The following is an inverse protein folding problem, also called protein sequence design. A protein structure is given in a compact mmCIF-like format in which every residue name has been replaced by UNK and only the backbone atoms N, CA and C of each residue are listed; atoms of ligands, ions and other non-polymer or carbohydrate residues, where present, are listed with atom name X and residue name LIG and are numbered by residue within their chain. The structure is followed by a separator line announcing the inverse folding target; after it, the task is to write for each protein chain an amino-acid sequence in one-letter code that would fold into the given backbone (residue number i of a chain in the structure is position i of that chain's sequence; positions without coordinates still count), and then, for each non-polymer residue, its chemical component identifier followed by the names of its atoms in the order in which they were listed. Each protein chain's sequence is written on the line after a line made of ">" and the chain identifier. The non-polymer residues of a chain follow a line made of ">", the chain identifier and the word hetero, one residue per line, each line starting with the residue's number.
data_IF_635868989958
#
_entry.id   IF_635868989958
#
_cell.length_a   1.000
_cell.length_b   1.000
_cell.length_c   1.000
_cell.angle_alpha   90.00
_cell.angle_beta   90.00
_cell.angle_gamma   90.00
#
_symmetry.space_group_name_H-M   'P 1'
#
loop_
_entity.id
_entity.type
_entity.pdbx_description
1 polymer ?
#
# COMPACT_ATOMS: atom_id res chain seq x y z
N UNK A 1 0.87 11.06 25.65
CA UNK A 1 1.85 11.66 24.52
C UNK A 1 1.70 10.71 23.16
N UNK A 2 1.33 9.35 22.92
CA UNK A 2 0.93 8.82 22.15
C UNK A 2 -0.10 9.34 21.49
N UNK A 3 -1.21 9.51 22.01
CA UNK A 3 -2.60 10.42 21.49
C UNK A 3 -2.40 11.50 21.18
N UNK A 4 -1.11 12.88 21.43
CA UNK A 4 -1.02 14.03 20.02
C UNK A 4 -0.38 13.65 18.74
N UNK A 5 0.26 12.84 19.04
CA UNK A 5 0.92 13.05 17.53
C UNK A 5 -0.32 11.94 16.53
N UNK A 6 -1.13 10.63 17.09
CA UNK A 6 -2.10 10.35 16.08
C UNK A 6 -3.01 11.28 15.99
N UNK A 7 -3.60 12.27 16.92
CA UNK A 7 -4.54 13.07 16.75
C UNK A 7 -3.79 14.24 15.55
N UNK A 8 -2.73 14.75 15.78
CA UNK A 8 -2.01 15.46 14.60
C UNK A 8 -1.90 15.41 13.46
N UNK A 9 -1.78 13.97 13.36
CA UNK A 9 -1.93 13.25 12.14
C UNK A 9 -3.04 13.01 11.23
N UNK A 10 -4.09 12.42 12.33
CA UNK A 10 -5.53 12.64 11.61
C UNK A 10 -6.50 14.13 11.79
N UNK A 11 -5.70 15.12 12.19
CA UNK A 11 -6.03 16.12 11.94
C UNK A 11 -5.34 16.86 10.44
N UNK A 12 -4.40 16.54 10.37
CA UNK A 12 -3.77 16.61 9.12
C UNK A 12 -4.58 16.03 7.88
N UNK A 13 -4.49 14.61 8.01
CA UNK A 13 -5.69 13.64 7.49
C UNK A 13 -6.96 14.53 6.51
N UNK A 14 -7.34 14.90 7.93
CA UNK A 14 -8.73 15.45 7.78
C UNK A 14 -8.77 16.69 7.48
N UNK A 15 -7.80 17.43 7.31
CA UNK A 15 -7.26 19.01 6.86
C UNK A 15 -7.22 18.52 5.21
N UNK A 16 -6.49 17.88 4.60
CA UNK A 16 -6.45 17.78 3.69
C UNK A 16 -7.62 16.84 2.26
N UNK A 17 -8.06 15.66 3.40
CA UNK A 17 -9.25 15.26 2.76
C UNK A 17 -10.80 16.59 2.68
N UNK A 18 -10.72 17.59 3.37
CA UNK A 18 -11.61 18.63 3.05
C UNK A 18 -11.51 19.34 2.47
N UNK A 19 -9.63 19.91 1.83
CA UNK A 19 -9.57 20.23 0.86
C UNK A 19 -10.35 20.02 -0.41
N UNK A 20 -9.52 18.89 -0.82
CA UNK A 20 -9.84 17.52 -2.12
C UNK A 20 -11.01 17.80 -2.18
N UNK A 21 -12.28 17.50 -1.10
CA UNK A 21 -13.53 16.98 -1.66
C UNK A 21 -14.21 18.71 -1.54
N UNK A 22 -14.22 19.48 -0.98
CA UNK A 22 -14.50 20.82 -1.17
C UNK A 22 -14.00 21.56 -2.76
N UNK A 23 -13.08 21.05 -3.15
CA UNK A 23 -12.48 21.62 -4.36
C UNK A 23 -12.63 21.13 -5.40
N UNK A 24 -12.93 19.40 -5.26
CA UNK A 24 -12.56 18.29 -6.76
C UNK A 24 -14.41 17.41 -6.05
N UNK A 25 -14.35 17.48 -5.32
CA UNK A 25 -15.24 16.15 -4.91
C UNK A 25 -16.82 16.61 -5.98
N UNK A 26 -17.26 17.69 -6.29
CA UNK A 26 -18.56 18.04 -7.24
C UNK A 26 -18.08 17.75 -8.89
N UNK A 27 -16.94 18.27 -9.02
CA UNK A 27 -16.44 18.09 -10.46
C UNK A 27 -15.87 17.02 -11.17
N UNK A 28 -16.86 16.71 -12.07
CA UNK A 28 -16.62 15.45 -13.13
C UNK A 28 -15.44 14.88 -13.25
N UNK A 29 -14.63 15.76 -13.85
CA UNK A 29 -12.89 15.87 -14.61
C UNK A 29 -12.65 14.62 -13.02
N UNK A 30 -12.61 14.58 -11.79
CA UNK A 30 -11.83 14.30 -10.84
C UNK A 30 -12.81 13.30 -9.94
N UNK A 31 -12.43 12.40 -9.34
CA UNK A 31 -12.88 11.09 -8.18
C UNK A 31 -11.86 11.41 -7.00
N UNK A 32 -12.57 11.14 -5.62
CA UNK A 32 -11.52 11.35 -4.60
C UNK A 32 -11.78 10.08 -3.98
N UNK A 33 -10.74 9.66 -3.57
CA UNK A 33 -10.67 8.30 -2.44
C UNK A 33 -9.98 8.67 -1.64
N UNK A 34 -10.37 8.62 -0.39
CA UNK A 34 -9.67 8.90 1.24
C UNK A 34 -9.62 7.71 1.76
N UNK A 35 -8.45 7.54 2.72
CA UNK A 35 -8.26 6.66 3.65
C UNK A 35 -8.03 5.11 2.75
N UNK A 36 -8.03 5.16 1.41
CA UNK A 36 -7.55 3.92 0.86
C UNK A 36 -6.69 2.58 0.68
N UNK A 37 -7.07 1.67 1.88
CA UNK A 37 -6.30 0.54 1.98
C UNK A 37 -6.41 -0.99 1.06
N UNK A 38 -5.55 -0.90 -0.19
CA UNK A 38 -5.45 -1.95 -0.61
C UNK A 38 -4.38 -2.84 -0.31
N UNK A 39 -4.78 -4.29 -0.53
CA UNK A 39 -3.60 -5.26 -0.43
C UNK A 39 -3.35 -6.07 -1.65
N UNK A 40 -1.96 -6.09 -2.12
CA UNK A 40 -1.27 -6.49 -3.19
C UNK A 40 -0.19 -7.99 -2.78
N UNK A 41 -0.20 -8.93 -2.90
CA UNK A 41 0.13 -10.11 -2.81
C UNK A 41 0.43 -10.22 -1.09
N UNK A 42 -0.74 -9.77 -0.42
CA UNK A 42 -0.07 -9.78 1.27
C UNK A 42 0.44 -8.78 1.80
N UNK A 43 0.85 -7.66 1.35
CA UNK A 43 1.40 -6.58 1.17
C UNK A 43 0.08 -5.19 1.21
N UNK A 44 -0.17 -4.82 2.61
CA UNK A 44 -1.29 -3.90 2.60
C UNK A 44 -0.80 -2.23 2.19
N UNK A 45 -1.03 -1.56 2.03
CA UNK A 45 -0.83 -0.15 1.25
C UNK A 45 -2.26 0.70 2.23
N UNK A 46 -2.02 1.75 3.31
CA UNK A 46 -2.93 3.06 3.02
C UNK A 46 -2.28 3.77 2.09
N UNK A 47 -3.42 4.75 1.24
CA UNK A 47 -3.42 5.65 0.70
C UNK A 47 -3.86 6.81 1.22
N UNK A 48 -3.44 7.75 2.04
CA UNK A 48 -4.07 8.91 2.53
C UNK A 48 -5.81 9.55 1.62
N UNK A 49 -4.61 9.92 0.51
CA UNK A 49 -5.79 10.19 -0.39
C UNK A 49 -5.46 10.01 -1.85
N UNK A 50 -6.00 9.40 -2.88
CA UNK A 50 -6.12 8.83 -4.07
C UNK A 50 -6.92 10.15 -5.10
N UNK A 51 -6.01 11.12 -6.20
CA UNK A 51 -6.84 11.63 -6.69
C UNK A 51 -7.30 10.82 -8.36
N UNK A 52 -8.53 10.34 -8.32
CA UNK A 52 -8.06 9.79 -9.94
C UNK A 52 -9.08 11.19 -11.23
N UNK A 53 -8.22 11.14 -12.18
CA UNK A 53 -8.40 12.26 -13.22
C UNK A 53 -7.87 12.02 -14.80
N UNK A 54 -8.45 12.61 -15.59
CA UNK A 54 -8.80 12.07 -16.66
C UNK A 54 -7.03 11.12 -17.66
N UNK A 55 -5.84 11.61 -17.08
CA UNK A 55 -4.80 11.48 -17.50
C UNK A 55 -4.22 10.31 -16.53
N UNK A 56 -5.03 10.09 -15.39
CA UNK A 56 -4.30 9.09 -14.73
C UNK A 56 -4.45 9.22 -13.05
N UNK A 57 -3.78 8.96 -11.99
CA UNK A 57 -3.69 9.06 -10.55
C UNK A 57 -2.61 9.90 -10.28
N UNK A 58 -2.87 10.77 -9.40
CA UNK A 58 -2.13 11.26 -8.33
C UNK A 58 -2.81 10.76 -6.36
N UNK A 59 -1.29 10.26 -6.20
CA UNK A 59 -1.38 9.68 -4.79
C UNK A 59 -0.86 10.99 -4.06
N UNK A 60 -2.04 10.98 -2.93
CA UNK A 60 -1.32 12.81 -2.12
C UNK A 60 -0.86 12.10 -0.63
N UNK A 61 0.02 11.99 -0.49
CA UNK A 61 0.26 11.54 0.79
C UNK A 61 0.37 12.79 2.06
N UNK A 62 0.00 12.82 3.17
CA UNK A 62 -0.09 13.84 4.08
C UNK A 62 0.47 13.44 4.90
N UNK A 63 1.40 14.89 5.71
CA UNK A 63 2.14 14.66 7.22
C UNK A 63 2.27 16.13 7.64
N UNK A 64 1.61 15.23 9.26
CA UNK A 64 1.87 16.37 9.61
C UNK A 64 3.36 16.39 10.60
N UNK A 65 3.39 17.69 10.25
CA UNK A 65 4.90 18.35 11.22
C UNK A 65 4.88 19.51 11.53
N UNK A 66 5.11 19.10 12.72
CA UNK A 66 5.41 20.42 13.59
C UNK A 66 6.76 20.96 13.65
N UNK A 67 6.90 22.36 13.00
CA UNK A 67 8.56 22.72 13.40
C UNK A 67 9.55 22.99 12.27
N UNK A 68 10.39 22.68 11.55
CA UNK A 68 10.94 22.65 10.58
C UNK A 68 10.99 21.18 9.78
N UNK A 69 11.37 20.80 8.70
CA UNK A 69 11.44 19.50 7.69
C UNK A 69 12.71 20.08 6.81
N UNK A 70 13.87 19.27 6.55
CA UNK A 70 14.45 19.52 5.61
C UNK A 70 14.99 18.21 5.04
N UNK A 71 15.19 17.86 3.84
CA UNK A 71 15.90 17.10 2.80
C UNK A 71 17.57 16.82 2.69
N UNK A 72 18.65 16.56 2.87
CA UNK A 72 19.57 16.72 2.50
C UNK A 72 19.81 16.18 0.75
N UNK A 73 20.69 16.78 -0.13
CA UNK A 73 21.33 16.24 -1.34
C UNK A 73 21.39 14.66 -1.76
N UNK A 74 21.10 13.51 -0.52
CA UNK A 74 20.93 12.23 -0.71
C UNK A 74 19.78 11.86 -0.86
N UNK A 75 18.49 12.63 -0.71
CA UNK A 75 17.50 12.60 -0.14
C UNK A 75 16.76 11.85 1.68
N UNK A 76 17.48 12.24 2.05
CA UNK A 76 17.29 11.61 3.64
C UNK A 76 16.47 13.30 4.15
N UNK A 77 15.41 12.39 4.96
CA UNK A 77 14.33 13.50 5.49
C UNK A 77 14.54 13.29 6.96
N UNK A 78 14.47 14.70 7.90
CA UNK A 78 14.56 14.73 8.75
C UNK A 78 13.63 15.95 9.49
N UNK A 79 13.18 15.57 10.45
CA UNK A 79 12.11 16.62 11.22
C UNK A 79 12.72 17.54 12.33
N UNK A 80 12.39 18.77 12.63
CA UNK A 80 12.96 19.15 13.60
C UNK A 80 11.95 19.01 15.20
N UNK A 81 12.04 18.80 16.24
CA UNK A 81 11.59 18.76 17.25
C UNK A 81 11.66 19.70 18.69
N UNK A 82 11.52 20.56 18.80
CA UNK A 82 12.29 21.17 20.43
C UNK A 82 13.55 21.43 20.55
N UNK A 83 13.59 21.76 18.89
CA UNK A 83 15.35 22.27 19.14
C UNK A 83 16.41 21.37 18.15
N UNK A 84 16.10 20.12 18.29
CA UNK A 84 16.73 18.35 17.72
C UNK A 84 16.21 18.06 16.47
N UNK A 85 17.31 17.27 15.64
CA UNK A 85 16.35 16.79 13.99
C UNK A 85 16.28 15.38 14.53
N UNK A 86 15.18 14.72 14.02
CA UNK A 86 15.45 13.67 14.52
C UNK A 86 15.01 13.03 12.13
N UNK A 87 15.72 12.08 12.34
CA UNK A 87 15.84 11.37 10.40
C UNK A 87 13.78 10.37 10.83
N UNK A 88 13.28 11.02 9.88
CA UNK A 88 11.95 10.52 9.30
C UNK A 88 12.12 9.45 7.89
N UNK A 89 11.26 7.94 7.89
CA UNK A 89 11.07 7.48 6.79
C UNK A 89 11.16 8.54 5.58
N UNK A 90 11.48 8.66 4.33
CA UNK A 90 10.78 9.18 3.14
C UNK A 90 9.10 9.18 2.38
N UNK A 91 8.81 9.97 2.42
CA UNK A 91 7.05 10.45 1.81
C UNK A 91 7.72 9.78 0.74
N UNK A 92 8.15 10.45 0.13
CA UNK A 92 8.15 10.28 -1.77
C UNK A 92 8.44 8.70 -1.77
N UNK A 93 9.39 8.14 -0.89
CA UNK A 93 9.26 6.64 -1.44
C UNK A 93 8.13 5.80 -0.87
N UNK A 94 7.50 5.84 0.34
CA UNK A 94 6.17 5.71 0.76
C UNK A 94 5.17 5.72 -0.20
N UNK A 95 5.27 6.93 -1.10
CA UNK A 95 3.76 7.78 -2.32
C UNK A 95 3.83 6.25 -3.28
N UNK A 96 5.61 5.98 -3.83
CA UNK A 96 5.67 5.00 -4.59
C UNK A 96 5.74 3.80 -4.41
N UNK A 97 5.98 3.29 -3.28
CA UNK A 97 5.43 2.13 -3.05
C UNK A 97 4.06 1.88 -3.01
N UNK A 98 3.00 2.67 -2.67
CA UNK A 98 1.57 2.91 -2.91
C UNK A 98 1.32 2.93 -4.02
N UNK A 99 1.54 3.87 -5.22
CA UNK A 99 1.94 3.64 -6.49
C UNK A 99 1.75 2.17 -7.08
N UNK A 100 2.97 1.55 -6.59
CA UNK A 100 2.91 0.14 -7.18
C UNK A 100 2.66 -0.47 -7.37
N UNK A 101 1.95 -0.57 -6.17
CA UNK A 101 0.68 -1.52 -5.43
C UNK A 101 -0.66 -1.20 -6.24
N UNK A 102 -0.91 0.16 -6.55
CA UNK A 102 -1.94 0.64 -6.88
C UNK A 102 -2.13 -0.02 -8.45
N UNK A 103 -0.88 0.31 -9.07
CA UNK A 103 -0.71 -0.55 -10.06
C UNK A 103 -0.89 -2.10 -10.44
N UNK A 104 0.04 -2.52 -9.38
CA UNK A 104 -0.47 -4.02 -9.83
C UNK A 104 -1.78 -4.43 -9.57
N UNK A 105 -2.60 -3.64 -8.27
CA UNK A 105 -4.32 -4.16 -8.43
C UNK A 105 -5.03 -3.75 -9.61
N UNK A 106 -4.42 -2.30 -10.24
CA UNK A 106 -5.65 -2.22 -11.59
C UNK A 106 -5.24 -3.06 -12.30
N UNK A 107 -3.88 -3.94 -12.77
CA UNK A 107 -3.25 -3.74 -13.73
C UNK A 107 -4.03 -5.38 -13.84
N UNK A 108 -4.27 -6.24 -12.61
CA UNK A 108 -5.23 -7.63 -12.50
C UNK A 108 -6.75 -7.38 -13.25
N UNK A 109 -7.15 -6.19 -12.93
CA UNK A 109 -8.03 -5.83 -12.49
C UNK A 109 -8.61 -5.06 -13.97
N UNK A 110 -7.68 -4.95 -15.02
CA UNK A 110 -7.66 -4.10 -16.47
C UNK A 110 -9.44 -4.28 -17.52
N UNK A 111 -9.33 -5.88 -17.46
CA UNK A 111 -10.04 -5.73 -18.47
C UNK A 111 -11.66 -5.64 -17.86
N UNK A 112 -11.81 -5.32 -16.57
CA UNK A 112 -13.03 -5.16 -15.96
C UNK A 112 -13.17 -3.25 -15.84
N UNK A 113 -11.55 -2.58 -15.93
CA UNK A 113 -12.39 -1.27 -15.47
C UNK A 113 -12.07 -0.69 -17.17
N UNK A 114 -10.92 -1.31 -17.93
CA UNK A 114 -11.00 -0.49 -18.81
C UNK A 114 -11.45 -0.94 -20.35
N UNK A 115 -12.40 -0.14 -21.09
CA UNK A 115 -12.75 -0.73 -22.14
C UNK A 115 -11.72 -1.20 -23.60
N UNK A 116 -11.93 -1.56 -24.48
CA UNK A 116 -11.40 -1.92 -25.91
C UNK A 116 -11.17 -1.14 -26.91
N UNK A 117 -9.87 -0.70 -27.37
CA UNK A 117 -9.77 0.62 -28.06
C UNK A 117 -8.93 -0.39 -29.22
N UNK A 118 -10.06 -0.35 -30.98
CA UNK A 118 -10.15 -1.01 -32.15
C UNK A 118 -10.20 -2.88 -31.57
N UNK A 119 -10.62 -3.22 -30.96
CA UNK A 119 -11.05 -4.16 -30.28
C UNK A 119 -9.50 -4.84 -29.54
N UNK A 120 -8.43 -4.18 -29.38
CA UNK A 120 -7.59 -4.27 -27.81
C UNK A 120 -7.87 -3.98 -26.91
N UNK A 121 -7.42 -4.80 -26.02
CA UNK A 121 -8.00 -4.24 -24.22
C UNK A 121 -6.55 -3.43 -24.26
N UNK A 122 -7.18 -2.39 -23.11
CA UNK A 122 -6.50 -1.39 -23.06
C UNK A 122 -5.78 -1.52 -21.94
N UNK A 123 -4.83 -1.02 -21.42
CA UNK A 123 -3.82 -0.69 -20.25
C UNK A 123 -3.67 0.58 -19.76
N UNK A 124 -3.70 0.35 -17.90
CA UNK A 124 -2.77 1.29 -17.54
C UNK A 124 -1.04 2.04 -17.54
N UNK A 125 -0.50 1.11 -18.24
CA UNK A 125 1.40 1.16 -18.50
C UNK A 125 1.42 2.85 -18.86
N UNK A 126 0.42 3.34 -20.03
CA UNK A 126 0.64 4.64 -20.22
C UNK A 126 0.02 5.64 -19.79
N UNK A 127 -0.68 5.19 -18.45
CA UNK A 127 -1.56 6.48 -17.59
C UNK A 127 -0.56 7.55 -17.00
N UNK A 128 -0.25 8.60 -16.49
CA UNK A 128 0.16 9.44 -15.40
C UNK A 128 -0.24 8.57 -14.05
N UNK A 129 1.02 8.87 -13.05
CA UNK A 129 1.10 8.16 -11.87
C UNK A 129 2.05 9.81 -11.27
N UNK A 130 1.28 10.11 -10.23
CA UNK A 130 1.97 11.54 -9.70
C UNK A 130 2.02 11.11 -8.48
N UNK A 131 3.11 12.31 -7.23
CA UNK A 131 2.82 12.12 -6.23
C UNK A 131 2.80 13.72 -5.52
N UNK A 132 2.05 13.74 -4.89
CA UNK A 132 2.17 14.81 -4.27
C UNK A 132 2.46 14.44 -2.54
N UNK A 133 3.06 15.36 -1.52
CA UNK A 133 3.26 14.71 -0.44
C UNK A 133 2.85 16.39 0.25
N UNK A 134 1.76 16.65 1.01
CA UNK A 134 0.92 17.32 1.63
C UNK A 134 1.29 17.58 3.40
N UNK A 135 2.11 18.42 3.27
CA UNK A 135 2.76 18.76 4.89
C UNK A 135 1.82 20.18 5.13
N UNK A 136 1.79 19.94 6.68
CA UNK A 136 1.20 20.92 7.88
C UNK A 136 1.24 22.57 6.85
N UNK A 137 0.53 23.56 6.94
CA UNK A 137 0.84 24.62 6.78
C UNK A 137 1.80 25.14 7.93
N UNK A 138 1.68 24.70 9.11
CA UNK A 138 2.82 25.31 10.15
C UNK A 138 4.09 25.20 9.58
N UNK A 139 4.70 23.68 8.63
CA UNK A 139 5.65 23.28 8.52
C UNK A 139 6.63 24.13 8.07
N UNK A 140 7.60 24.50 8.69
CA UNK A 140 9.02 25.22 7.46
C UNK A 140 10.15 23.86 6.97
N UNK A 141 9.76 24.72 5.75
CA UNK A 141 10.62 23.27 4.37
C UNK A 141 11.61 24.29 4.25
N UNK A 142 12.75 23.45 4.93
CA UNK A 142 14.21 24.34 4.57
C UNK A 142 14.18 23.17 2.94
N UNK A 143 14.46 24.49 1.87
CA UNK A 143 14.52 23.72 0.39
C UNK A 143 15.87 24.54 0.34
N UNK A 144 17.00 24.83 0.47
CA UNK A 144 18.47 25.43 0.04
C UNK A 144 19.23 23.89 -0.52
N UNK A 145 18.96 22.33 0.02
CA UNK A 145 19.55 21.06 -0.08
C UNK A 145 18.24 20.22 -0.78
N UNK A 146 17.42 20.29 -1.28
CA UNK A 146 16.14 19.31 -1.67
C UNK A 146 16.32 19.38 -3.06
N UNK A 147 17.02 18.01 -3.47
CA UNK A 147 16.74 17.48 -4.64
C UNK A 147 15.52 18.30 -5.52
N UNK A 148 15.78 18.46 -6.61
CA UNK A 148 14.77 19.24 -7.56
C UNK A 148 13.24 18.20 -7.51
N UNK A 149 13.90 17.16 -8.04
CA UNK A 149 13.13 15.74 -8.57
C UNK A 149 12.24 15.47 -6.80
N UNK A 150 12.59 15.36 -5.89
CA UNK A 150 12.09 15.97 -4.11
C UNK A 150 11.23 16.83 -4.47
N UNK A 151 11.97 18.22 -4.61
CA UNK A 151 11.12 19.17 -3.88
C UNK A 151 9.66 19.63 -4.72
N UNK A 152 9.54 19.42 -5.72
CA UNK A 152 9.07 19.08 -6.64
C UNK A 152 7.59 18.95 -6.53
N UNK A 153 7.55 17.48 -5.75
CA UNK A 153 6.78 16.64 -5.18
C UNK A 153 5.90 17.74 -3.43
N UNK A 154 6.93 18.38 -2.85
CA UNK A 154 6.20 18.87 -1.32
C UNK A 154 5.67 19.92 -1.63
N UNK A 155 4.40 20.42 -1.15
CA UNK A 155 3.80 21.10 -1.11
C UNK A 155 2.92 21.52 0.73
N UNK A 156 2.50 22.86 1.10
CA UNK A 156 2.58 23.13 2.35
C UNK A 156 0.77 23.02 2.10
N UNK A 157 -0.20 22.63 2.97
CA UNK A 157 -1.55 22.02 2.04
C UNK A 157 -2.46 23.39 1.73
N UNK A 158 -2.07 24.64 2.48
CA UNK A 158 -2.74 25.37 1.55
C UNK A 158 -2.82 26.01 0.35
N UNK A 159 -1.62 25.24 -0.12
CA UNK A 159 -1.16 25.68 -1.71
C UNK A 159 -1.85 24.39 -2.05
N UNK A 160 -2.52 23.04 -1.64
CA UNK A 160 -2.14 21.67 -2.12
C UNK A 160 -3.42 21.83 -3.95
N UNK A 161 -4.77 22.57 -3.65
CA UNK A 161 -5.83 22.64 -4.86
C UNK A 161 -4.95 23.53 -6.00
N UNK A 162 -3.73 24.23 -5.70
CA UNK A 162 -3.53 24.97 -6.92
C UNK A 162 -2.67 23.58 -7.84
N UNK A 163 -1.88 23.03 -6.71
CA UNK A 163 -0.77 22.25 -7.26
C UNK A 163 -0.82 20.81 -7.87
N UNK A 164 -2.68 20.55 -7.55
CA UNK A 164 -3.24 19.53 -8.24
C UNK A 164 -3.69 19.97 -8.90
N UNK A 165 -4.16 21.15 -9.63
CA UNK A 165 -5.04 21.53 -10.64
C UNK A 165 -3.40 22.32 -11.93
N UNK A 166 -2.58 22.08 -11.13
CA UNK A 166 -1.19 22.51 -12.72
C UNK A 166 -0.84 21.03 -12.70
N UNK A 167 -0.89 20.49 -12.02
CA UNK A 167 -0.17 18.91 -12.53
C UNK A 167 -1.32 18.46 -13.61
N UNK A 168 -3.00 18.58 -13.31
CA UNK A 168 -4.13 18.24 -13.98
C UNK A 168 -4.14 19.10 -15.45
N UNK A 169 -3.87 20.20 -15.62
CA UNK A 169 -3.93 21.33 -16.29
C UNK A 169 -2.90 21.42 -17.37
N UNK A 170 -1.81 20.61 -17.11
CA UNK A 170 -0.70 20.30 -17.99
C UNK A 170 -1.33 19.31 -18.32
N UNK A 171 -1.84 17.97 -18.53
CA UNK A 171 -2.50 17.58 -19.23
C UNK A 171 -3.64 17.59 -20.10
N UNK A 172 -4.25 18.90 -20.01
CA UNK A 172 -5.44 19.46 -20.73
C UNK A 172 -5.14 20.66 -21.77
N UNK A 173 -3.89 20.94 -21.89
CA UNK A 173 -3.65 22.06 -22.84
C UNK A 173 -3.11 21.63 -23.89
N UNK A 174 -4.55 21.62 -24.80
CA UNK A 174 -4.27 21.38 -26.44
C UNK A 174 -3.80 21.60 -27.38
N UNK A 175 -2.98 22.60 -26.74
CA UNK A 175 -1.99 23.70 -27.85
C UNK A 175 -0.74 23.10 -28.28
N UNK A 176 -0.54 22.64 -27.00
CA UNK A 176 1.09 22.26 -27.42
C UNK A 176 1.85 20.65 -27.76
N UNK A 177 0.20 19.69 -28.28
CA UNK A 177 0.74 18.51 -27.95
C UNK A 177 0.73 17.54 -29.63
N UNK A 178 1.14 18.25 -30.46
CA UNK A 178 1.23 17.68 -32.15
C UNK A 178 2.31 16.61 -31.87
N UNK A 179 2.34 15.67 -30.87
CA UNK A 179 3.34 14.96 -30.52
C UNK A 179 3.46 13.34 -29.66
N UNK A 180 2.05 13.65 -28.47
CA UNK A 180 2.18 12.45 -27.85
C UNK A 180 0.40 12.75 -27.31
N UNK A 181 -0.33 11.73 -27.85
CA UNK A 181 -1.48 11.56 -26.96
C UNK A 181 -1.50 10.54 -26.26
N UNK A 182 -1.59 11.02 -24.65
CA UNK A 182 -1.36 10.05 -23.56
C UNK A 182 -2.48 9.53 -23.36
N UNK A 183 -3.02 8.70 -23.67
CA UNK A 183 -4.30 7.67 -22.96
C UNK A 183 -4.95 8.60 -22.08
N UNK A 184 -6.40 8.91 -22.32
CA UNK A 184 -7.27 9.84 -21.66
C UNK A 184 -8.52 8.58 -20.80
N UNK A 185 -8.76 8.09 -19.57
CA UNK A 185 -9.91 7.71 -19.35
C UNK A 185 -11.44 8.50 -19.55
N UNK A 186 -12.03 7.56 -20.28
CA UNK A 186 -13.47 8.24 -20.11
C UNK A 186 -14.06 8.27 -18.97
N UNK A 187 -15.38 9.17 -18.83
CA UNK A 187 -15.71 9.06 -17.53
C UNK A 187 -15.87 7.88 -16.64
N UNK A 188 -17.01 7.05 -17.83
CA UNK A 188 -17.84 5.93 -17.25
C UNK A 188 -16.33 4.70 -16.58
N UNK A 189 -15.32 4.96 -17.13
CA UNK A 189 -13.72 4.54 -16.70
C UNK A 189 -13.39 5.33 -15.56
N UNK A 190 -13.58 6.08 -15.11
CA UNK A 190 -13.30 6.59 -14.11
C UNK A 190 -14.15 6.17 -13.11
N UNK A 191 -15.79 6.26 -12.82
CA UNK A 191 -16.52 5.35 -12.10
C UNK A 191 -16.45 4.34 -12.10
N UNK A 192 -16.36 3.48 -13.06
CA UNK A 192 -15.62 2.08 -12.76
C UNK A 192 -14.87 1.91 -11.89
N UNK A 193 -13.47 2.61 -12.25
CA UNK A 193 -12.03 3.08 -11.18
C UNK A 193 -12.51 3.21 -10.09
N UNK A 194 -13.15 4.03 -9.63
CA UNK A 194 -13.93 4.71 -8.72
C UNK A 194 -14.34 3.55 -7.53
N UNK A 195 -15.41 3.07 -8.22
CA UNK A 195 -16.39 2.43 -7.46
C UNK A 195 -15.83 0.80 -7.51
N UNK A 196 -14.97 0.52 -8.18
CA UNK A 196 -14.26 -1.02 -8.15
C UNK A 196 -13.17 -0.61 -6.49
N UNK A 197 -12.47 0.69 -6.65
CA UNK A 197 -11.52 0.80 -5.52
C UNK A 197 -11.93 1.07 -3.69
N UNK A 198 -13.34 1.86 -4.30
CA UNK A 198 -14.42 1.66 -3.00
C UNK A 198 -14.74 0.64 -2.20
N UNK A 199 -14.97 -0.36 -3.64
CA UNK A 199 -15.54 -1.54 -2.53
C UNK A 199 -14.60 -2.42 -2.42
N UNK A 200 -13.91 -2.13 -2.87
CA UNK A 200 -12.54 -3.13 -2.60
C UNK A 200 -11.83 -2.83 -1.20
N UNK A 201 -12.13 -1.64 -0.79
CA UNK A 201 -11.99 -0.71 0.62
C UNK A 201 -12.61 -1.59 1.68
N UNK A 202 -13.76 -1.76 1.39
CA UNK A 202 -15.25 -2.21 1.91
C UNK A 202 -14.89 -3.93 2.59
N UNK A 203 -14.17 -4.50 1.10
CA UNK A 203 -13.92 -6.00 1.16
C UNK A 203 -12.88 -6.16 2.22
N UNK A 204 -11.94 -5.43 2.61
CA UNK A 204 -10.70 -5.05 2.99
C UNK A 204 -11.02 -4.54 4.75
N UNK A 205 -11.96 -4.27 4.83
CA UNK A 205 -12.43 -3.56 6.40
C UNK A 205 -12.43 -5.02 7.38
N UNK A 206 -11.92 -5.14 8.11
CA UNK A 206 -12.71 -6.40 9.60
C UNK A 206 -14.43 -5.66 9.84
N UNK A 207 -15.04 -6.12 10.07
CA UNK A 207 -15.94 -6.19 10.35
C UNK A 207 -15.90 -5.83 12.04
N UNK A 208 -16.52 -4.96 12.56
CA UNK A 208 -16.37 -4.46 14.24
C UNK A 208 -16.65 -6.02 14.79
N UNK A 209 -15.87 -6.67 15.34
CA UNK A 209 -16.22 -7.40 16.43
C UNK A 209 -16.44 -6.59 17.61
N UNK A 210 -18.46 -6.40 17.76
CA UNK A 210 -18.57 -5.88 18.81
C UNK A 210 -18.29 -6.66 19.57
N UNK A 211 -17.40 -5.72 20.93
CA UNK A 211 -17.25 -6.59 22.08
C UNK A 211 -18.27 -6.94 22.89
N UNK A 212 -19.18 -7.80 23.19
CA UNK A 212 -19.82 -8.89 23.67
C UNK A 212 -19.12 -9.13 24.19
N UNK A 213 -18.66 -9.04 25.50
CA UNK A 213 -18.16 -9.92 26.45
C UNK A 213 -19.19 -11.09 26.48
N UNK A 214 -18.87 -12.28 26.41
CA UNK A 214 -18.72 -13.79 26.80
C UNK A 214 -19.17 -13.76 28.28
N UNK A 215 -20.47 -13.48 29.01
CA UNK A 215 -20.70 -14.25 30.39
C UNK A 215 -20.36 -15.57 30.20
N UNK A 216 -19.35 -16.33 30.79
CA UNK A 216 -19.06 -17.65 31.10
C UNK A 216 -20.27 -18.32 31.32
N UNK A 217 -20.93 -19.02 30.23
CA UNK A 217 -21.23 -20.84 30.80
C UNK A 217 -20.76 -21.62 29.92
N UNK A 218 -20.72 -23.13 31.02
CA UNK A 218 -19.81 -24.31 30.15
C UNK A 218 -20.63 -24.96 29.37
N UNK A 219 -20.03 -24.77 28.23
CA UNK A 219 -20.13 -25.93 27.70
C UNK A 219 -18.76 -26.47 26.67
N UNK A 220 -19.02 -27.50 27.14
CA UNK A 220 -18.15 -29.07 27.21
C UNK A 220 -17.16 -28.56 25.87
N UNK A 221 -15.65 -29.42 26.09
CA UNK A 221 -14.68 -29.21 25.32
C UNK A 221 -15.01 -30.46 24.33
N UNK A 222 -15.41 -30.40 23.27
CA UNK A 222 -14.82 -31.16 21.37
C UNK A 222 -13.14 -31.28 21.49
N UNK A 223 -12.89 -32.68 21.63
CA UNK A 223 -11.55 -32.62 21.47
C UNK A 223 -11.07 -32.23 20.06
N UNK A 224 -9.85 -32.12 20.17
CA UNK A 224 -9.18 -32.18 18.71
C UNK A 224 -8.89 -32.99 17.50
N UNK A 225 -9.43 -33.28 16.93
CA UNK A 225 -9.03 -33.78 15.60
C UNK A 225 -7.70 -33.04 14.73
N UNK A 226 -6.98 -33.35 14.11
CA UNK A 226 -5.46 -32.68 14.06
C UNK A 226 -5.87 -31.77 12.71
N UNK A 227 -5.32 -31.00 12.89
CA UNK A 227 -5.04 -30.27 11.54
C UNK A 227 -2.84 -30.45 10.66
N UNK A 228 -3.45 -30.66 9.73
CA UNK A 228 -1.80 -31.25 9.30
C UNK A 228 -0.87 -30.04 9.31
N UNK A 229 0.26 -29.85 9.52
CA UNK A 229 1.05 -28.63 9.59
C UNK A 229 2.00 -29.08 8.62
N UNK A 230 2.56 -28.00 7.66
CA UNK A 230 3.48 -28.20 6.54
C UNK A 230 4.72 -27.70 7.51
N UNK A 231 5.51 -28.90 7.76
CA UNK A 231 6.80 -28.63 8.49
C UNK A 231 8.41 -28.26 7.96
N UNK A 232 9.15 -27.63 8.23
CA UNK A 232 10.24 -27.03 7.40
C UNK A 232 11.72 -27.11 8.80
N UNK A 233 12.56 -27.17 7.85
CA UNK A 233 13.92 -27.28 8.10
C UNK A 233 14.79 -26.63 7.63
N UNK A 234 15.92 -25.55 8.54
CA UNK A 234 16.75 -25.39 7.37
C UNK A 234 17.83 -26.75 6.64
N UNK A 235 17.79 -26.23 5.40
CA UNK A 235 18.24 -26.82 4.45
C UNK A 235 19.99 -27.26 4.65
N UNK A 236 20.30 -26.34 5.67
CA UNK A 236 21.73 -26.23 6.15
C UNK A 236 22.10 -27.47 7.14
N UNK A 237 21.62 -26.66 8.45
CA UNK A 237 21.75 -27.09 9.66
C UNK A 237 20.79 -28.24 10.28
N UNK A 238 19.58 -28.21 9.22
CA UNK A 238 18.08 -29.12 9.71
C UNK A 238 17.47 -28.56 10.97
N UNK A 239 17.63 -27.11 11.48
CA UNK A 239 17.13 -26.73 12.48
C UNK A 239 15.49 -26.21 12.26
N UNK A 240 14.77 -26.65 13.11
CA UNK A 240 13.09 -26.99 13.08
C UNK A 240 12.25 -25.66 13.40
N UNK A 241 12.99 -24.83 14.70
CA UNK A 241 12.30 -24.71 16.07
C UNK A 241 12.49 -23.16 15.26
N UNK A 242 13.70 -22.29 15.59
CA UNK A 242 14.73 -21.20 15.14
C UNK A 242 14.84 -20.50 13.71
N UNK A 243 13.22 -20.60 13.27
CA UNK A 243 13.06 -20.26 11.43
C UNK A 243 12.01 -19.19 11.76
N UNK A 244 12.71 -18.38 11.23
CA UNK A 244 11.95 -16.55 11.15
C UNK A 244 11.62 -16.42 9.61
N UNK A 245 10.19 -16.80 9.14
CA UNK A 245 9.32 -16.53 7.62
C UNK A 245 9.69 -15.20 7.68
N UNK A 246 10.54 -14.95 6.04
CA UNK A 246 10.82 -13.89 5.34
C UNK A 246 10.38 -13.53 4.11
N UNK A 247 10.26 -12.56 3.43
CA UNK A 247 9.86 -11.91 1.67
C UNK A 247 11.14 -11.70 0.95
N UNK A 248 11.06 -12.39 -0.09
CA UNK A 248 12.91 -11.77 -0.87
C UNK A 248 11.81 -11.70 -2.72
N UNK A 249 12.98 -11.54 -3.20
CA UNK A 249 12.99 -11.32 -4.60
C UNK A 249 11.87 -12.77 -5.30
N UNK A 250 12.49 -14.04 -4.95
CA UNK A 250 12.17 -15.38 -5.17
C UNK A 250 10.90 -15.59 -4.30
N UNK A 251 10.21 -14.66 -4.11
CA UNK A 251 9.37 -15.51 -2.75
C UNK A 251 9.52 -15.45 -1.55
N UNK A 252 8.85 -16.10 -0.55
CA UNK A 252 8.85 -16.62 0.63
C UNK A 252 9.87 -17.67 1.16
N UNK A 253 10.51 -16.85 2.20
CA UNK A 253 11.52 -18.35 2.34
C UNK A 253 11.87 -17.91 4.26
N UNK A 254 12.38 -18.61 4.71
CA UNK A 254 12.85 -18.71 6.55
C UNK A 254 14.23 -18.76 6.72
N UNK A 255 14.37 -17.71 7.35
CA UNK A 255 16.17 -17.31 7.98
C UNK A 255 16.31 -18.37 9.07
N UNK A 256 17.41 -19.26 9.19
CA UNK A 256 17.86 -20.04 10.47
C UNK A 256 18.34 -18.86 11.20
N UNK A 257 17.91 -18.96 12.52
CA UNK A 257 18.68 -18.02 13.24
C UNK A 257 20.44 -18.24 13.79
N UNK A 258 19.86 -20.24 13.85
CA UNK A 258 21.65 -20.80 13.85
C UNK A 258 22.52 -20.83 13.08
N UNK A 259 22.30 -20.48 11.67
CA UNK A 259 23.19 -20.66 10.43
C UNK A 259 23.09 -19.64 9.29
N UNK A 260 22.29 -18.51 10.08
CA UNK A 260 21.94 -17.67 9.11
C UNK A 260 21.73 -18.01 7.74
N UNK A 261 20.66 -19.18 7.16
CA UNK A 261 20.55 -19.86 5.97
C UNK A 261 19.74 -19.23 5.67
N UNK A 262 19.40 -19.47 4.61
CA UNK A 262 17.52 -18.86 3.62
C UNK A 262 17.25 -20.32 3.23
N UNK A 263 16.57 -20.72 3.68
CA UNK A 263 15.11 -21.98 3.00
C UNK A 263 14.14 -21.45 2.50
N UNK A 264 13.48 -22.11 1.01
CA UNK A 264 12.67 -21.21 0.36
C UNK A 264 11.43 -21.91 1.00
N UNK A 265 10.27 -21.70 1.23
CA UNK A 265 8.92 -22.12 1.85
C UNK A 265 8.21 -22.41 0.37
N UNK A 266 8.52 -23.40 -0.21
CA UNK A 266 8.31 -23.96 -1.37
C UNK A 266 8.27 -26.22 -0.97
N UNK A 267 6.87 -26.39 -1.04
CA UNK A 267 6.82 -27.88 -0.76
C UNK A 267 5.70 -27.88 -1.96
N UNK A 268 5.86 -29.22 -2.44
CA UNK A 268 4.70 -29.71 -3.25
C UNK A 268 3.26 -29.89 -2.27
N UNK A 269 2.33 -30.43 -2.78
CA UNK A 269 1.03 -30.47 -1.74
C UNK A 269 1.10 -31.72 -1.20
N UNK A 270 1.33 -32.03 0.40
CA UNK A 270 0.90 -32.90 0.97
C UNK A 270 -0.19 -33.83 0.68
N UNK A 271 -1.21 -33.33 0.30
CA UNK A 271 -2.79 -34.17 0.31
C UNK A 271 -2.63 -34.57 -1.07
N UNK A 272 -2.12 -34.07 -2.28
CA UNK A 272 -2.38 -34.86 -3.54
C UNK A 272 -1.06 -35.10 -4.11
N UNK A 273 0.58 -34.64 -3.71
CA UNK A 273 1.61 -34.44 -4.42
C UNK A 273 1.62 -33.35 -5.43
N UNK A 274 0.81 -32.75 -6.10
CA UNK A 274 1.15 -31.81 -7.03
C UNK A 274 1.83 -30.50 -6.52
N UNK A 275 3.21 -30.27 -7.72
CA UNK A 275 3.52 -29.19 -7.51
C UNK A 275 3.50 -27.88 -7.61
N UNK A 276 2.22 -27.80 -7.99
CA UNK A 276 1.53 -26.42 -8.24
C UNK A 276 1.16 -25.60 -6.73
N UNK A 277 1.66 -25.09 -6.12
CA UNK A 277 1.89 -25.02 -4.95
C UNK A 277 2.29 -23.23 -4.99
N UNK A 278 1.73 -22.55 -4.21
CA UNK A 278 1.89 -21.05 -3.73
C UNK A 278 1.85 -20.91 -2.58
N UNK A 279 2.73 -20.44 -1.65
CA UNK A 279 2.87 -19.92 -0.34
C UNK A 279 2.26 -18.64 -0.35
N UNK A 280 1.76 -18.73 0.98
CA UNK A 280 0.48 -17.36 1.37
C UNK A 280 0.84 -16.90 2.63
N UNK A 281 0.83 -15.45 3.29
CA UNK A 281 0.64 -15.11 4.53
C UNK A 281 -0.34 -14.50 4.42
N UNK A 282 -1.03 -14.67 5.74
CA UNK A 282 -2.06 -14.21 6.23
C UNK A 282 -1.54 -14.00 7.91
N UNK A 283 -1.82 -12.44 7.98
CA UNK A 283 -1.15 -12.27 9.38
C UNK A 283 0.38 -12.61 9.88
N UNK A 284 0.26 -13.26 10.98
CA UNK A 284 1.31 -13.99 11.19
C UNK A 284 1.78 -15.50 10.84
N UNK A 285 0.57 -15.82 9.97
CA UNK A 285 0.36 -17.27 9.85
C UNK A 285 0.87 -17.51 8.21
N UNK A 286 1.15 -18.71 7.92
CA UNK A 286 1.98 -18.73 6.39
C UNK A 286 1.15 -20.52 6.05
N UNK A 287 0.83 -20.20 5.00
CA UNK A 287 0.10 -21.49 3.99
C UNK A 287 0.32 -21.39 3.18
N UNK A 288 0.32 -23.47 2.51
CA UNK A 288 0.80 -23.45 1.21
C UNK A 288 -0.84 -24.03 0.36
N UNK A 289 -1.03 -23.03 -0.60
CA UNK A 289 -2.11 -23.07 -1.18
C UNK A 289 -1.94 -24.08 -2.47
N UNK A 290 -2.64 -25.15 -2.84
CA UNK A 290 -2.53 -26.19 -3.86
C UNK A 290 -3.24 -25.65 -4.79
N UNK A 291 -3.24 -25.64 -5.76
CA UNK A 291 -3.74 -25.07 -6.77
C UNK A 291 -4.70 -26.16 -7.67
N UNK A 292 -4.06 -27.59 -7.61
CA UNK A 292 -4.43 -28.50 -7.99
C UNK A 292 -5.90 -28.83 -7.13
N UNK A 293 -5.47 -29.20 -5.77
CA UNK A 293 -6.69 -29.33 -5.21
C UNK A 293 -7.53 -28.34 -4.12
N UNK A 294 -7.09 -27.61 -4.14
CA UNK A 294 -7.79 -25.84 -3.80
C UNK A 294 -7.51 -26.09 -2.12
N UNK A 295 -6.87 -27.11 -1.60
CA UNK A 295 -6.35 -27.21 -0.21
C UNK A 295 -5.47 -26.29 -0.03
N UNK A 296 -5.78 -25.37 1.18
CA UNK A 296 -4.94 -24.90 2.21
C UNK A 296 -4.23 -25.41 3.35
N UNK A 297 -2.79 -25.02 3.49
CA UNK A 297 -2.55 -26.29 4.34
C UNK A 297 -1.66 -25.09 5.16
N UNK A 298 -1.71 -24.78 6.16
CA UNK A 298 -0.70 -24.39 7.53
C UNK A 298 0.90 -24.70 7.56
N UNK A 299 1.72 -23.81 7.60
CA UNK A 299 2.83 -24.17 8.16
C UNK A 299 3.08 -23.80 9.20
N UNK A 300 3.91 -24.67 9.83
CA UNK A 300 4.30 -24.72 10.97
C UNK A 300 5.77 -23.57 11.35
N UNK A 301 5.73 -22.66 10.57
CA UNK A 301 6.46 -21.28 10.66
C UNK A 301 5.39 -20.14 10.75
N UNK A 302 5.38 -19.05 11.66
CA UNK A 302 4.76 -17.57 11.62
C UNK A 302 6.26 -16.68 10.92
N UNK A 303 5.33 -15.88 10.72
CA UNK A 303 5.79 -14.52 10.11
C UNK A 303 6.59 -13.51 10.86
N UNK A 304 7.36 -13.47 10.97
CA UNK A 304 8.40 -12.24 11.85
C UNK A 304 9.10 -12.59 13.06
N UNK A 305 8.68 -14.38 13.69
CA UNK A 305 9.09 -14.88 15.13
C UNK A 305 10.34 -15.58 15.00
N UNK A 306 11.31 -14.87 14.04
CA UNK A 306 12.67 -14.87 14.61
C UNK A 306 13.52 -13.34 14.48
N UNK A 307 13.60 -12.65 15.89
CA UNK A 307 13.78 -11.99 16.01
C UNK A 307 13.46 -11.23 17.27
N UNK A 308 13.50 -12.03 18.75
CA UNK A 308 13.44 -11.35 19.73
C UNK A 308 14.62 -12.32 20.73
N UNK A 309 15.75 -11.72 21.11
CA UNK A 309 16.55 -12.10 21.76
C UNK A 309 18.08 -11.50 21.43
#
# INVERSE_FOLDING_TARGET
>A
MPDYKRMAGEKQESQVSYFLDRYFGSNDNYRILNDLVIEVNGFNSQIDHLVVYKAGFIVVESKSIQGAVRVNSLGEWERSYKGEWFGIPSPVQQAAVQIDNLKALLQEHRSELLGKLLGLQQSFGLRQYKTVIAISSSARLDRDNIPADISQHIVKTEFLVDKIKDLTQAASSGLKSFAKSEPRFTADEMDRIYSFLKNYQRSGEPVPVTDTKPVAEHAEVPKTLGQDFVTVSCKKCGETDALAAQYGRFGYYVVCAKCSTNTALKHGCPACGAASTKTRKSRSDMYLDCQSCQKSIPFAVKWGDGASS
#
